data_IF_947760361802
#
_entry.id   IF_947760361802
#
_cell.length_a   1.000
_cell.length_b   1.000
_cell.length_c   1.000
_cell.angle_alpha   90.00
_cell.angle_beta   90.00
_cell.angle_gamma   90.00
#
_symmetry.space_group_name_H-M   'P 1'
#
loop_
_entity.id
_entity.type
_entity.pdbx_description
1 polymer ?
#
# COMPACT_ATOMS: atom_id res chain seq x y z
N UNK A 1 -33.39 26.29 -5.93
CA UNK A 1 -32.96 26.50 -4.71
C UNK A 1 -31.85 26.17 -4.21
N UNK A 2 -31.00 26.82 -3.79
CA UNK A 2 -30.14 27.30 -2.44
C UNK A 2 -29.50 25.49 -2.69
N UNK A 3 -27.29 25.17 -2.43
CA UNK A 3 -26.90 26.14 -1.60
C UNK A 3 -25.25 25.94 -2.30
N UNK A 4 -24.43 27.11 -2.17
CA UNK A 4 -23.36 26.85 -2.60
C UNK A 4 -22.81 26.69 -1.16
N UNK A 5 -21.96 26.39 -0.68
CA UNK A 5 -20.52 26.25 -0.27
C UNK A 5 -19.55 26.91 -0.47
N UNK A 6 -19.06 28.10 -0.01
CA UNK A 6 -17.88 29.16 -0.21
C UNK A 6 -17.27 28.64 1.16
N UNK A 7 -16.17 28.85 1.16
CA UNK A 7 -15.25 28.90 2.42
C UNK A 7 -13.63 27.98 1.98
N UNK A 8 -12.86 29.18 2.23
CA UNK A 8 -11.88 29.32 2.75
C UNK A 8 -11.09 28.71 3.20
N UNK A 9 -9.65 28.61 2.66
CA UNK A 9 -9.00 30.06 3.40
C UNK A 9 -7.78 29.92 4.23
N UNK A 10 -6.78 29.77 4.10
CA UNK A 10 -5.58 30.14 5.06
C UNK A 10 -4.38 30.10 4.63
N UNK A 11 -4.10 31.37 3.82
CA UNK A 11 -2.93 32.16 4.76
C UNK A 11 -1.42 31.40 4.93
N UNK A 12 -0.27 31.72 4.00
CA UNK A 12 0.79 32.62 4.28
C UNK A 12 1.38 32.57 5.43
N UNK A 13 2.54 31.81 5.21
CA UNK A 13 3.39 32.40 6.27
C UNK A 13 5.28 32.62 6.05
N UNK A 14 4.98 33.94 5.26
CA UNK A 14 6.38 34.25 5.46
C UNK A 14 6.85 34.04 7.12
N UNK A 15 8.33 33.31 7.24
CA UNK A 15 9.20 33.79 7.89
C UNK A 15 10.22 34.01 7.67
N UNK A 16 10.74 35.06 7.64
CA UNK A 16 11.79 36.06 7.17
C UNK A 16 12.49 36.69 8.18
N UNK A 17 13.81 35.83 8.33
CA UNK A 17 14.25 35.87 10.27
C UNK A 17 16.29 35.43 9.82
N UNK A 18 16.60 36.15 9.53
CA UNK A 18 18.12 36.94 9.69
C UNK A 18 18.75 36.14 11.29
N UNK A 19 20.33 35.91 11.06
CA UNK A 19 21.21 35.72 11.07
C UNK A 19 22.12 35.89 10.72
N UNK A 20 23.22 37.28 10.67
CA UNK A 20 24.16 37.46 10.24
C UNK A 20 25.31 36.91 11.55
N UNK A 21 25.93 36.08 11.58
CA UNK A 21 27.29 35.75 12.13
C UNK A 21 28.53 36.28 11.83
N UNK A 22 28.78 37.39 11.70
CA UNK A 22 30.09 37.67 12.26
C UNK A 22 30.75 37.09 13.29
N UNK A 23 32.02 35.96 13.19
CA UNK A 23 32.59 36.30 13.58
C UNK A 23 34.40 35.83 12.74
N UNK A 24 34.80 36.65 14.02
CA UNK A 24 36.23 36.92 13.76
C UNK A 24 37.23 35.74 13.30
N UNK A 25 38.21 35.66 12.39
CA UNK A 25 39.57 34.85 12.43
C UNK A 25 39.95 34.83 13.65
N UNK A 26 40.66 33.43 14.07
CA UNK A 26 41.92 33.52 15.01
C UNK A 26 42.64 32.02 14.24
N UNK A 27 43.71 32.99 13.13
CA UNK A 27 44.54 31.87 13.37
C UNK A 27 45.25 31.08 14.58
N UNK A 28 45.43 30.15 15.10
CA UNK A 28 46.13 29.37 15.70
C UNK A 28 46.46 27.95 15.25
N UNK A 29 47.84 27.77 14.68
CA UNK A 29 48.47 26.70 14.51
C UNK A 29 49.09 26.60 16.11
N UNK A 30 48.82 25.85 16.77
CA UNK A 30 49.27 24.14 18.00
C UNK A 30 49.49 23.11 17.40
N UNK A 31 50.25 22.68 16.92
CA UNK A 31 50.31 21.21 16.89
C UNK A 31 50.28 20.52 18.29
N UNK A 32 49.21 19.96 18.17
CA UNK A 32 48.73 19.36 19.53
C UNK A 32 48.24 17.78 18.72
N UNK A 33 50.03 17.03 18.67
CA UNK A 33 49.80 15.44 19.22
C UNK A 33 49.15 15.11 20.10
N UNK A 34 48.13 14.65 20.09
CA UNK A 34 47.38 14.70 21.65
C UNK A 34 46.62 13.04 20.73
N UNK A 35 46.99 11.55 21.74
CA UNK A 35 46.83 10.64 21.61
C UNK A 35 45.90 10.23 21.48
N UNK A 36 45.52 9.79 19.70
CA UNK A 36 44.44 9.16 19.39
C UNK A 36 43.80 7.88 19.55
N UNK A 37 44.37 7.29 20.83
CA UNK A 37 44.11 6.00 21.36
C UNK A 37 43.17 6.11 22.63
N UNK A 38 42.06 7.47 22.65
CA UNK A 38 41.01 6.96 23.80
C UNK A 38 39.44 7.06 23.19
N UNK A 39 39.58 7.53 21.72
CA UNK A 39 37.93 8.06 20.95
C UNK A 39 37.70 6.32 20.64
N UNK A 40 38.13 5.28 20.02
CA UNK A 40 37.41 4.44 19.57
C UNK A 40 37.22 3.60 20.31
N UNK A 41 37.49 3.82 21.78
CA UNK A 41 36.55 2.83 22.92
C UNK A 41 35.03 3.32 23.13
N UNK A 42 35.06 4.72 23.64
CA UNK A 42 33.90 4.94 23.83
C UNK A 42 32.75 4.81 22.24
N UNK A 43 32.95 4.87 20.92
CA UNK A 43 32.17 4.72 19.71
C UNK A 43 32.03 2.97 19.86
N UNK A 44 32.74 2.02 19.87
CA UNK A 44 32.35 1.24 20.32
C UNK A 44 31.62 0.51 20.98
N UNK A 45 30.99 0.96 22.49
CA UNK A 45 30.29 0.99 23.47
C UNK A 45 28.62 1.33 23.37
N UNK A 46 29.12 2.26 22.11
CA UNK A 46 27.44 2.75 22.14
C UNK A 46 26.77 2.11 20.67
N UNK A 47 27.53 1.73 20.10
CA UNK A 47 27.30 0.34 18.96
C UNK A 47 26.86 -1.01 19.69
N UNK A 48 27.41 -1.26 20.46
CA UNK A 48 27.22 -2.75 21.08
C UNK A 48 25.77 -2.52 21.59
N UNK A 49 25.13 -1.38 22.31
CA UNK A 49 24.16 -0.86 23.17
C UNK A 49 23.44 -0.90 22.29
N UNK A 50 23.16 0.23 21.04
CA UNK A 50 22.79 -0.52 20.32
C UNK A 50 21.86 -1.32 19.49
N UNK A 51 22.98 -2.07 18.77
CA UNK A 51 23.01 -3.64 18.59
C UNK A 51 22.07 -4.52 19.71
N UNK A 52 22.53 -4.71 20.70
CA UNK A 52 21.25 -5.43 21.57
C UNK A 52 20.18 -4.70 21.84
N UNK A 53 19.89 -3.32 21.93
CA UNK A 53 18.65 -3.04 21.97
C UNK A 53 17.74 -3.07 20.35
N UNK A 54 18.60 -3.15 19.46
CA UNK A 54 17.50 -3.73 17.93
C UNK A 54 17.14 -5.31 18.14
N UNK A 55 18.00 -5.75 18.96
CA UNK A 55 18.10 -7.16 19.06
C UNK A 55 16.76 -7.41 19.77
N UNK A 56 16.54 -6.51 20.86
CA UNK A 56 15.59 -6.54 22.05
C UNK A 56 14.58 -6.27 21.24
N UNK A 57 14.58 -5.00 20.58
CA UNK A 57 13.24 -4.70 19.68
C UNK A 57 12.79 -5.50 18.64
N UNK A 58 13.86 -6.25 17.77
CA UNK A 58 13.14 -7.14 17.31
C UNK A 58 12.42 -8.20 17.80
N UNK A 59 12.84 -9.00 19.25
CA UNK A 59 12.40 -10.16 19.36
C UNK A 59 10.94 -9.78 20.23
N UNK A 60 11.16 -8.36 20.99
CA UNK A 60 10.03 -7.93 20.74
C UNK A 60 8.60 -7.68 19.73
N UNK A 61 9.08 -7.39 18.54
CA UNK A 61 8.50 -7.33 17.50
C UNK A 61 7.91 -8.60 16.81
N UNK A 62 8.68 -9.41 16.95
CA UNK A 62 8.31 -10.90 16.61
C UNK A 62 7.27 -11.51 17.35
N UNK A 63 7.52 -11.60 18.41
CA UNK A 63 6.50 -11.45 19.55
C UNK A 63 5.02 -11.09 19.66
N UNK A 64 5.05 -9.76 18.72
CA UNK A 64 3.52 -9.35 18.60
C UNK A 64 2.93 -10.03 17.10
N UNK A 65 3.86 -10.45 16.32
CA UNK A 65 4.05 -11.09 15.10
C UNK A 65 4.08 -10.33 13.95
N UNK A 66 5.16 -9.31 14.41
CA UNK A 66 6.11 -8.56 12.87
C UNK A 66 7.22 -9.44 12.67
N UNK A 67 6.93 -10.36 11.64
CA UNK A 67 8.22 -10.85 11.47
C UNK A 67 9.27 -10.99 10.16
N UNK A 68 10.27 -11.41 10.05
CA UNK A 68 11.19 -11.64 8.87
C UNK A 68 11.81 -10.11 8.63
N UNK A 69 12.00 -9.90 7.44
CA UNK A 69 12.52 -8.62 6.71
C UNK A 69 11.83 -7.17 7.01
N UNK A 70 10.30 -7.16 7.46
CA UNK A 70 9.87 -6.02 7.85
C UNK A 70 10.10 -5.87 9.72
N UNK A 71 10.47 -6.92 10.41
CA UNK A 71 10.98 -6.80 11.78
C UNK A 71 12.12 -6.13 12.17
N UNK A 72 13.41 -6.22 10.84
CA UNK A 72 14.57 -6.27 10.87
C UNK A 72 14.36 -4.62 10.74
N UNK A 73 13.86 -3.80 10.01
CA UNK A 73 13.44 -2.81 8.61
C UNK A 73 13.42 -2.00 10.00
N UNK A 74 11.89 -2.44 10.79
CA UNK A 74 11.08 -1.39 11.90
C UNK A 74 11.72 -1.39 13.31
N UNK A 75 12.75 -2.75 13.40
CA UNK A 75 13.07 -2.32 14.50
C UNK A 75 14.22 -1.88 14.40
N UNK A 76 15.36 -1.05 13.99
CA UNK A 76 16.23 -0.24 13.31
C UNK A 76 15.75 1.42 13.43
N UNK A 77 14.54 1.26 12.91
CA UNK A 77 13.73 2.41 12.94
C UNK A 77 12.84 2.90 14.59
N UNK A 78 12.43 2.01 15.01
CA UNK A 78 11.89 1.76 16.18
C UNK A 78 13.49 2.48 17.58
N UNK A 79 14.59 2.02 17.21
CA UNK A 79 15.65 2.32 18.21
C UNK A 79 15.93 3.64 17.77
N UNK A 80 15.38 4.10 16.80
CA UNK A 80 16.11 5.15 16.00
C UNK A 80 15.17 6.41 16.44
N UNK A 81 13.83 6.09 16.87
CA UNK A 81 12.92 6.61 17.26
C UNK A 81 12.89 7.17 18.67
N UNK A 82 13.54 5.20 20.06
CA UNK A 82 13.88 5.50 21.23
C UNK A 82 14.64 6.47 21.67
N UNK A 83 16.09 6.13 20.99
CA UNK A 83 17.18 6.99 20.55
C UNK A 83 16.46 8.76 21.25
N UNK A 84 16.05 9.06 20.09
CA UNK A 84 15.57 10.42 19.72
C UNK A 84 14.66 11.21 20.94
N UNK A 85 13.35 9.97 21.31
CA UNK A 85 12.16 10.76 22.23
C UNK A 85 12.55 10.11 23.46
N UNK A 86 13.47 9.32 23.94
CA UNK A 86 13.81 8.40 25.28
C UNK A 86 12.81 7.43 25.56
N UNK A 87 12.87 6.64 26.41
CA UNK A 87 12.75 5.49 27.00
C UNK A 87 11.08 5.00 27.44
N UNK A 88 10.13 6.23 27.47
CA UNK A 88 9.49 6.38 28.60
C UNK A 88 8.12 6.03 27.47
N UNK A 89 8.39 5.79 25.81
CA UNK A 89 7.29 5.78 25.04
C UNK A 89 7.22 4.50 24.64
N UNK A 90 8.14 3.60 24.78
CA UNK A 90 8.54 2.30 24.20
C UNK A 90 7.37 1.46 24.26
N UNK A 91 6.62 1.30 24.89
CA UNK A 91 5.25 0.48 25.36
C UNK A 91 4.10 1.01 24.30
N UNK A 92 4.06 2.15 24.57
CA UNK A 92 3.10 2.85 23.35
C UNK A 92 3.70 2.47 21.86
N UNK A 93 4.28 3.04 21.56
CA UNK A 93 5.35 2.72 20.05
C UNK A 93 5.31 1.34 19.72
N UNK A 94 5.39 0.23 20.61
CA UNK A 94 5.29 -1.33 20.31
C UNK A 94 3.54 -1.83 20.06
N UNK A 95 2.58 -1.07 20.59
CA UNK A 95 1.16 -1.13 20.72
C UNK A 95 0.95 -0.58 19.62
N UNK A 96 1.33 0.81 19.09
CA UNK A 96 1.09 1.26 18.04
C UNK A 96 1.55 0.45 16.26
N UNK A 97 2.68 0.41 16.62
CA UNK A 97 2.98 -0.70 15.42
C UNK A 97 2.29 -1.77 15.54
N UNK A 98 2.06 -2.77 16.33
CA UNK A 98 0.82 -4.04 16.28
C UNK A 98 -0.26 -3.77 15.80
N UNK A 99 -0.83 -2.75 16.53
CA UNK A 99 -2.21 -1.74 15.71
C UNK A 99 -2.34 -1.69 13.82
N UNK A 100 -1.31 -0.75 13.98
CA UNK A 100 -0.75 -0.98 12.14
C UNK A 100 -0.56 -1.97 11.72
N UNK A 101 -0.08 -2.94 11.89
CA UNK A 101 0.72 -4.19 11.42
C UNK A 101 -0.63 -5.05 11.04
N UNK A 102 -1.77 -5.04 12.56
CA UNK A 102 -3.15 -5.99 12.60
C UNK A 102 -3.98 -5.20 11.31
N UNK A 103 -3.83 -4.25 11.27
CA UNK A 103 -4.56 -3.18 10.34
C UNK A 103 -4.39 -3.27 8.75
N UNK A 104 -3.41 -3.54 8.75
CA UNK A 104 -2.51 -3.63 7.27
C UNK A 104 -3.03 -5.10 7.06
N UNK A 105 -3.01 -6.30 8.15
CA UNK A 105 -2.93 -7.66 7.59
C UNK A 105 -4.43 -8.03 7.44
N UNK A 106 -5.09 -7.29 7.86
CA UNK A 106 -6.71 -7.63 7.89
C UNK A 106 -6.79 -6.73 6.65
N UNK A 107 -6.47 -5.47 6.30
CA UNK A 107 -6.89 -4.98 5.17
C UNK A 107 -6.53 -5.75 3.57
N UNK A 108 -4.74 -6.48 3.81
CA UNK A 108 -4.04 -6.83 2.89
C UNK A 108 -5.49 -8.37 2.02
N UNK A 109 -6.06 -9.34 3.29
CA UNK A 109 -6.55 -10.40 3.71
C UNK A 109 -8.18 -10.21 3.18
N UNK A 110 -9.04 -8.90 3.41
CA UNK A 110 -9.93 -8.16 2.41
C UNK A 110 -9.79 -7.85 1.05
N UNK A 111 -8.72 -7.56 0.70
CA UNK A 111 -8.54 -7.26 -0.41
C UNK A 111 -7.90 -8.41 -1.36
N UNK A 112 -7.17 -9.44 -0.68
CA UNK A 112 -7.23 -10.67 -1.53
C UNK A 112 -8.72 -11.62 -1.54
N UNK A 113 -9.29 -11.57 -0.51
CA UNK A 113 -10.58 -11.68 -0.64
C UNK A 113 -11.67 -11.22 -2.08
N UNK A 114 -11.62 -9.90 -2.03
CA UNK A 114 -12.26 -9.10 -2.82
C UNK A 114 -11.78 -9.51 -4.54
N UNK A 115 -10.22 -10.01 -4.53
CA UNK A 115 -9.75 -10.21 -6.11
C UNK A 115 -10.24 -11.69 -5.93
N UNK A 116 -10.45 -12.27 -5.35
CA UNK A 116 -10.93 -13.72 -5.55
C UNK A 116 -12.16 -13.50 -6.18
N UNK A 117 -13.30 -13.00 -5.44
CA UNK A 117 -14.64 -12.66 -5.87
C UNK A 117 -14.84 -12.30 -7.23
N UNK A 118 -13.88 -11.13 -7.83
CA UNK A 118 -13.88 -10.43 -8.74
C UNK A 118 -13.17 -11.49 -9.92
N UNK A 119 -12.66 -12.13 -9.43
CA UNK A 119 -12.11 -13.49 -10.55
C UNK A 119 -13.40 -14.63 -10.63
N UNK A 120 -14.09 -14.91 -9.39
CA UNK A 120 -15.03 -15.70 -9.52
C UNK A 120 -16.14 -14.96 -10.70
N UNK A 121 -16.76 -13.66 -10.45
CA UNK A 121 -17.34 -12.77 -11.25
C UNK A 121 -17.17 -12.74 -12.49
N UNK A 122 -15.89 -12.42 -13.40
CA UNK A 122 -15.48 -12.72 -14.43
C UNK A 122 -15.81 -13.94 -15.34
N UNK A 123 -15.51 -15.10 -14.41
CA UNK A 123 -15.79 -16.32 -15.01
C UNK A 123 -17.12 -16.68 -15.50
N UNK A 124 -17.99 -16.33 -14.09
CA UNK A 124 -19.65 -16.60 -14.48
C UNK A 124 -20.24 -15.71 -15.43
N UNK A 125 -19.49 -14.50 -15.67
CA UNK A 125 -19.70 -13.31 -17.06
C UNK A 125 -19.56 -14.03 -18.55
N UNK A 126 -18.18 -14.24 -18.51
CA UNK A 126 -17.79 -15.23 -19.68
C UNK A 126 -18.63 -16.35 -19.99
N UNK A 127 -18.75 -17.10 -18.84
CA UNK A 127 -20.00 -18.56 -18.92
C UNK A 127 -21.24 -17.78 -19.71
N UNK A 128 -21.77 -16.59 -18.76
CA UNK A 128 -23.08 -16.36 -19.78
C UNK A 128 -23.20 -15.64 -21.14
N UNK A 129 -21.74 -15.09 -21.36
CA UNK A 129 -21.31 -14.68 -22.59
C UNK A 129 -21.77 -15.39 -23.64
N UNK A 130 -21.04 -16.92 -23.26
CA UNK A 130 -20.80 -18.00 -24.33
C UNK A 130 -22.54 -18.62 -24.68
N UNK A 131 -23.33 -18.43 -23.39
CA UNK A 131 -24.45 -19.13 -23.28
C UNK A 131 -24.98 -18.05 -24.29
N UNK A 132 -25.35 -16.45 -24.20
CA UNK A 132 -26.01 -15.69 -24.70
C UNK A 132 -25.42 -15.91 -26.30
N UNK A 133 -24.32 -16.26 -26.91
CA UNK A 133 -23.97 -17.02 -28.01
C UNK A 133 -24.27 -18.10 -28.64
N UNK A 134 -24.63 -18.89 -27.95
CA UNK A 134 -25.46 -19.77 -28.27
C UNK A 134 -27.43 -19.89 -28.31
N UNK A 135 -27.60 -19.02 -27.70
CA UNK A 135 -29.00 -18.53 -27.65
C UNK A 135 -28.91 -17.74 -29.13
N UNK A 136 -27.78 -16.98 -29.45
CA UNK A 136 -28.36 -16.19 -30.53
C UNK A 136 -28.32 -16.97 -31.93
N UNK A 137 -27.12 -18.53 -31.95
CA UNK A 137 -27.02 -19.36 -32.57
C UNK A 137 -28.55 -19.78 -33.53
N UNK A 138 -28.82 -20.26 -32.27
CA UNK A 138 -30.72 -20.81 -32.23
C UNK A 138 -31.19 -19.80 -32.90
N UNK A 139 -31.56 -18.43 -32.61
CA UNK A 139 -32.38 -17.01 -33.13
C UNK A 139 -32.30 -17.50 -34.40
N UNK A 140 -31.12 -17.57 -34.91
CA UNK A 140 -30.61 -17.62 -36.39
C UNK A 140 -31.18 -18.78 -37.32
N UNK A 141 -31.26 -19.94 -36.34
CA UNK A 141 -31.61 -21.21 -37.10
C UNK A 141 -33.00 -20.97 -37.13
N UNK A 142 -34.14 -20.32 -36.39
CA UNK A 142 -35.05 -20.59 -36.27
C UNK A 142 -35.60 -19.46 -37.00
N UNK A 143 -35.27 -18.38 -36.83
CA UNK A 143 -34.83 -17.56 -38.39
C UNK A 143 -35.13 -17.67 -39.71
N UNK A 144 -33.98 -18.60 -39.90
CA UNK A 144 -34.00 -19.59 -41.63
C UNK A 144 -34.90 -20.61 -41.79
N UNK A 145 -35.07 -21.53 -40.64
CA UNK A 145 -36.53 -22.55 -40.59
C UNK A 145 -37.49 -21.38 -40.92
N UNK A 146 -38.66 -20.58 -40.67
CA UNK A 146 -39.23 -19.30 -40.73
C UNK A 146 -39.14 -19.22 -41.78
N UNK A 147 -37.98 -18.88 -42.67
CA UNK A 147 -37.90 -18.26 -44.04
C UNK A 147 -37.85 -18.99 -44.59
N UNK A 148 -38.03 -20.45 -44.67
CA UNK A 148 -37.91 -21.55 -45.25
C UNK A 148 -39.40 -21.85 -45.41
N UNK A 149 -39.75 -22.10 -44.57
CA UNK A 149 -41.39 -22.26 -44.80
C UNK A 149 -42.07 -21.46 -45.44
N UNK A 150 -42.03 -19.98 -45.25
CA UNK A 150 -43.05 -19.11 -46.05
C UNK A 150 -42.46 -19.50 -47.96
N UNK A 151 -41.09 -19.59 -47.96
CA UNK A 151 -40.81 -19.68 -49.27
C UNK A 151 -41.72 -21.14 -50.17
N UNK A 152 -41.86 -21.81 -49.09
CA UNK A 152 -42.49 -23.33 -50.17
C UNK A 152 -43.87 -23.10 -50.02
N UNK A 153 -44.22 -22.52 -48.83
CA UNK A 153 -45.67 -22.52 -48.85
C UNK A 153 -45.91 -21.41 -49.98
N UNK A 154 -45.47 -20.61 -50.40
CA UNK A 154 -44.98 -19.57 -51.55
C UNK A 154 -45.16 -20.20 -52.95
N UNK A 155 -44.63 -21.24 -53.04
CA UNK A 155 -44.55 -21.88 -54.12
C UNK A 155 -45.51 -23.33 -54.54
N UNK A 156 -46.12 -23.75 -53.36
CA UNK A 156 -47.24 -24.53 -53.19
C UNK A 156 -48.53 -23.58 -53.46
N UNK A 157 -49.12 -22.38 -53.24
CA UNK A 157 -49.84 -22.00 -53.93
C UNK A 157 -50.24 -21.36 -55.28
N UNK A 158 -49.06 -21.33 -55.78
CA UNK A 158 -48.21 -20.95 -57.59
C UNK A 158 -48.47 -22.35 -58.75
N UNK A 159 -48.50 -23.55 -57.83
CA UNK A 159 -48.90 -24.94 -58.07
C UNK A 159 -50.38 -25.00 -58.70
N UNK A 160 -51.31 -24.64 -57.53
CA UNK A 160 -52.61 -25.21 -57.71
C UNK A 160 -53.58 -24.27 -58.49
N UNK A 161 -52.55 -23.21 -58.93
CA UNK A 161 -53.71 -22.20 -60.23
C UNK A 161 -53.37 -22.74 -61.09
N UNK A 162 -53.37 -23.77 -61.96
CA UNK A 162 -53.88 -24.41 -63.35
C UNK A 162 -54.43 -25.20 -63.23
#
# INVERSE_FOLDING_TARGET
MRSKRDGSGAETLDDDGRRDREEAGVDSEVGGELDASGATATAGAGDAERDALEARVREDLEREGVLGDEGTRLASAVVDALLASGPDGYADLLRGIRLAHQVRTDAAADLARSHRELRQLDRLMRGFATELRKLDEVVEVLSAYLRRMRTTAGEATRHTLH
#
